data_IF_287165844951
#
_entry.id   IF_287165844951
#
_cell.length_a   1.000
_cell.length_b   1.000
_cell.length_c   1.000
_cell.angle_alpha   90.00
_cell.angle_beta   90.00
_cell.angle_gamma   90.00
#
_symmetry.space_group_name_H-M   'P 1'
#
loop_
_entity.id
_entity.type
_entity.pdbx_description
1 polymer ?
#
# COMPACT_ATOMS: atom_id res chain seq x y z
N UNK A 1 2.54 8.60 -12.60
CA UNK A 1 2.46 7.78 -11.98
C UNK A 1 3.48 6.51 -11.71
N UNK A 2 4.59 7.06 -10.84
CA UNK A 2 5.14 5.79 -10.82
C UNK A 2 5.34 4.50 -10.57
N UNK A 3 5.14 3.25 -11.35
CA UNK A 3 4.25 2.23 -11.31
C UNK A 3 4.53 1.22 -10.37
N UNK A 4 5.86 1.22 -10.18
CA UNK A 4 6.89 0.30 -9.08
C UNK A 4 6.06 0.47 -7.95
N UNK A 5 5.72 1.35 -7.27
CA UNK A 5 5.64 1.93 -5.92
C UNK A 5 4.69 0.46 -4.92
N UNK A 6 3.50 0.56 -5.74
CA UNK A 6 2.45 -0.75 -5.13
C UNK A 6 2.94 -2.21 -5.20
N UNK A 7 4.24 -2.35 -6.26
CA UNK A 7 4.47 -3.55 -6.46
C UNK A 7 5.63 -3.82 -5.24
N UNK A 8 6.21 -2.63 -5.12
CA UNK A 8 7.01 -2.33 -4.22
C UNK A 8 6.84 -2.94 -2.59
N UNK A 9 5.78 -2.35 -2.44
CA UNK A 9 5.03 -2.42 -0.97
C UNK A 9 4.36 -3.50 -0.65
N UNK A 10 3.86 -3.79 -1.81
CA UNK A 10 3.05 -5.43 -1.72
C UNK A 10 4.46 -6.35 -1.14
N UNK A 11 5.77 -6.46 -1.98
CA UNK A 11 6.88 -7.43 -2.09
C UNK A 11 7.43 -7.13 -0.16
N UNK A 12 7.27 -5.64 0.11
CA UNK A 12 7.93 -5.46 1.48
C UNK A 12 7.09 -6.04 2.89
N UNK A 13 5.67 -6.31 2.67
CA UNK A 13 4.24 -6.75 3.15
C UNK A 13 4.71 -8.19 3.27
N UNK A 14 5.56 -8.77 2.06
CA UNK A 14 6.17 -10.25 2.19
C UNK A 14 4.32 -10.96 1.29
N UNK A 15 3.80 -10.65 0.23
CA UNK A 15 2.55 -10.94 -0.26
C UNK A 15 2.83 -11.17 -1.56
N UNK A 16 2.33 -12.40 -1.88
CA UNK A 16 1.82 -12.43 -3.59
C UNK A 16 0.88 -11.50 -3.89
N UNK A 17 1.04 -11.82 -5.29
CA UNK A 17 -0.08 -10.89 -5.92
C UNK A 17 -1.70 -11.91 -5.56
N UNK A 18 -1.38 -13.22 -5.54
CA UNK A 18 -2.50 -14.34 -5.21
C UNK A 18 -3.03 -13.75 -3.96
N UNK A 19 -2.31 -13.84 -2.82
CA UNK A 19 -2.61 -13.32 -1.39
C UNK A 19 -2.98 -11.81 -1.39
N UNK A 20 -2.46 -10.85 -1.92
CA UNK A 20 -3.47 -9.35 -1.84
C UNK A 20 -4.64 -9.36 -3.06
N UNK A 21 -4.94 -10.08 -3.25
CA UNK A 21 -6.30 -10.19 -4.53
C UNK A 21 -7.28 -9.81 -3.39
N UNK A 22 -7.66 -11.15 -2.49
CA UNK A 22 -8.65 -11.26 -1.28
C UNK A 22 -8.64 -10.11 -0.58
N UNK A 23 -7.52 -9.61 -0.07
CA UNK A 23 -7.43 -8.58 1.41
C UNK A 23 -7.76 -7.33 -0.02
N UNK A 24 -7.68 -6.88 -0.93
CA UNK A 24 -7.72 -6.19 -1.86
C UNK A 24 -9.57 -6.28 -2.13
N UNK A 25 -10.26 -7.14 -2.11
CA UNK A 25 -11.28 -7.96 -2.51
C UNK A 25 -11.35 -7.42 -4.44
N UNK A 26 -10.14 -8.31 -4.52
CA UNK A 26 -9.87 -7.89 -6.16
C UNK A 26 -9.28 -9.16 -6.85
N UNK A 27 -9.48 -9.36 -8.04
CA UNK A 27 -8.79 -10.47 -8.57
C UNK A 27 -7.49 -10.32 -8.98
N UNK A 28 -6.45 -11.33 -8.55
CA UNK A 28 -5.38 -10.95 -9.01
C UNK A 28 -4.83 -10.54 -10.40
N UNK A 29 -5.51 -10.94 -11.55
CA UNK A 29 -5.09 -9.82 -12.87
C UNK A 29 -5.19 -8.43 -12.60
N UNK A 30 -6.73 -7.94 -11.53
CA UNK A 30 -6.78 -6.55 -11.39
C UNK A 30 -5.52 -6.10 -11.04
N UNK A 31 -4.95 -6.92 -9.48
CA UNK A 31 -3.83 -6.32 -8.89
C UNK A 31 -2.93 -6.25 -10.04
N UNK A 32 -2.28 -7.21 -10.65
CA UNK A 32 -0.65 -7.01 -11.77
C UNK A 32 -1.45 -5.82 -12.46
N UNK A 33 -3.21 -5.77 -13.49
CA UNK A 33 -3.35 -4.05 -13.85
C UNK A 33 -2.95 -3.02 -12.80
N UNK A 34 -3.05 -2.47 -11.40
CA UNK A 34 -3.14 -1.58 -11.09
C UNK A 34 -1.11 -1.59 -10.63
N UNK A 35 -0.65 -2.54 -10.71
CA UNK A 35 0.94 -3.10 -10.32
C UNK A 35 1.51 -2.83 -11.22
N UNK A 36 1.12 -2.50 -12.82
CA UNK A 36 1.27 -2.18 -13.92
C UNK A 36 1.07 -0.69 -14.40
N UNK A 37 0.57 0.34 -13.81
CA UNK A 37 -0.11 0.89 -14.44
C UNK A 37 -1.17 1.21 -15.62
N UNK A 38 -1.88 -0.20 -15.41
CA UNK A 38 -2.77 -0.42 -16.29
C UNK A 38 -4.26 -0.35 -15.74
N UNK A 39 -4.48 0.05 -14.65
CA UNK A 39 -5.37 -0.09 -13.81
C UNK A 39 -5.38 1.65 -13.19
N UNK A 40 -6.21 2.02 -13.24
CA UNK A 40 -6.31 3.28 -12.14
C UNK A 40 -6.48 3.19 -10.91
N UNK A 41 -5.69 3.86 -9.93
CA UNK A 41 -6.05 3.15 -8.78
C UNK A 41 -6.74 4.22 -8.52
N UNK A 42 -7.88 3.85 -7.78
CA UNK A 42 -8.93 5.16 -6.76
C UNK A 42 -8.60 5.18 -5.88
N UNK A 43 -9.00 6.29 -5.04
CA UNK A 43 -8.46 6.40 -3.73
C UNK A 43 -8.93 5.62 -2.74
N UNK A 44 -10.26 5.08 -2.68
CA UNK A 44 -10.43 3.63 -1.88
C UNK A 44 -9.76 2.74 -1.49
N UNK A 45 -9.54 2.23 -3.02
CA UNK A 45 -8.12 0.82 -3.60
C UNK A 45 -7.09 1.57 -2.43
N UNK A 46 -6.27 2.89 -2.63
CA UNK A 46 -5.03 3.02 -2.29
C UNK A 46 -5.17 2.87 -0.61
N UNK A 47 -6.31 3.34 -0.41
CA UNK A 47 -6.37 3.39 1.03
C UNK A 47 -6.18 1.97 1.97
N UNK A 48 -7.00 1.34 1.12
CA UNK A 48 -7.29 -0.52 1.53
C UNK A 48 -5.67 -0.90 0.98
N UNK A 49 -5.26 -0.68 0.36
CA UNK A 49 -4.05 -1.24 -0.11
C UNK A 49 -3.25 -0.81 1.05
N UNK A 50 -2.81 0.37 1.13
CA UNK A 50 -2.07 0.92 2.56
C UNK A 50 -2.25 0.48 3.91
N UNK A 51 -3.83 0.24 4.14
CA UNK A 51 -4.32 -0.62 4.98
C UNK A 51 -3.52 -1.87 5.15
N UNK A 52 -3.72 -2.99 4.25
CA UNK A 52 -3.14 -4.24 4.36
C UNK A 52 -1.69 -4.18 4.10
N UNK A 53 -1.08 -3.81 3.42
CA UNK A 53 0.50 -3.67 3.39
C UNK A 53 1.00 -3.45 4.99
N UNK A 54 0.51 -1.93 5.13
CA UNK A 54 0.63 -1.79 6.69
C UNK A 54 0.61 -2.77 7.88
N UNK A 55 -0.41 -3.48 8.16
CA UNK A 55 -1.20 -4.24 8.99
C UNK A 55 -0.07 -5.77 8.68
N UNK A 56 0.15 -6.12 7.51
CA UNK A 56 1.25 -6.98 7.29
C UNK A 56 2.55 -6.79 7.64
N UNK A 57 3.47 -5.53 6.85
CA UNK A 57 4.57 -5.17 7.59
C UNK A 57 4.61 -5.03 9.24
N UNK A 58 3.28 -4.43 10.07
CA UNK A 58 3.52 -4.29 11.52
C UNK A 58 3.23 -5.84 12.34
N UNK A 59 3.45 -6.90 11.51
CA UNK A 59 3.60 -8.32 12.26
C UNK A 59 4.43 -8.55 12.99
N UNK A 60 5.69 -7.50 12.27
CA UNK A 60 6.87 -7.56 13.80
C UNK A 60 7.10 -6.51 14.86
N UNK A 61 5.73 -5.93 15.29
CA UNK A 61 5.07 -5.04 16.11
C UNK A 61 4.37 -5.44 17.32
N UNK A 62 3.91 -5.37 18.22
CA UNK A 62 3.73 -5.80 19.33
C UNK A 62 1.88 -5.56 19.14
N UNK A 63 1.56 -7.02 19.23
CA UNK A 63 -0.13 -6.65 18.96
C UNK A 63 -0.77 -5.54 19.58
N UNK A 64 -0.29 -4.64 21.10
CA UNK A 64 -0.77 -3.28 21.26
C UNK A 64 -0.38 -1.91 20.24
N UNK A 65 0.80 -2.72 19.71
CA UNK A 65 1.13 -1.61 18.94
C UNK A 65 1.01 -1.39 17.53
N UNK A 66 0.31 -2.57 17.18
CA UNK A 66 -0.56 -2.94 15.97
C UNK A 66 -2.17 -2.55 16.10
N UNK A 67 -2.92 -2.75 17.49
CA UNK A 67 -3.94 -2.48 17.67
C UNK A 67 -3.78 -0.56 17.88
N UNK A 68 -3.03 0.04 18.12
CA UNK A 68 -2.85 1.23 18.23
C UNK A 68 -2.74 2.06 16.96
N UNK A 69 -2.13 1.35 15.69
CA UNK A 69 -1.75 1.89 14.13
C UNK A 69 -2.93 1.32 13.38
N UNK A 70 -3.76 0.75 13.74
CA UNK A 70 -5.45 0.37 13.33
C UNK A 70 -6.11 1.29 13.84
N UNK A 71 -6.45 1.38 15.55
CA UNK A 71 -7.41 2.28 15.77
C UNK A 71 -7.49 3.80 15.25
N UNK A 72 -5.77 3.99 14.94
CA UNK A 72 -5.34 5.53 14.40
C UNK A 72 -5.30 5.59 13.20
N UNK A 73 -5.76 4.61 12.11
CA UNK A 73 -6.76 4.10 10.99
C UNK A 73 -5.32 4.63 9.97
N UNK A 74 -4.40 4.19 9.87
CA UNK A 74 -3.45 4.53 9.09
C UNK A 74 -2.04 5.74 9.57
N UNK A 75 -1.53 5.71 10.40
CA UNK A 75 -0.89 7.19 10.91
C UNK A 75 -0.38 7.92 9.63
N UNK A 76 -0.76 8.65 10.35
CA UNK A 76 -0.87 10.18 9.28
C UNK A 76 0.15 10.61 8.75
N UNK A 77 1.71 9.90 9.90
CA UNK A 77 2.68 10.31 9.46
C UNK A 77 3.31 8.66 8.37
N UNK A 78 2.67 8.00 8.51
CA UNK A 78 3.59 7.05 7.40
C UNK A 78 2.51 7.48 6.14
N UNK A 79 1.15 8.05 6.08
CA UNK A 79 0.44 8.65 5.19
C UNK A 79 1.08 9.85 4.27
N UNK A 80 1.95 10.91 5.28
CA UNK A 80 2.30 11.65 5.04
C UNK A 80 3.78 11.10 4.42
N UNK A 81 4.51 10.52 4.76
CA UNK A 81 5.54 10.14 3.67
C UNK A 81 5.68 9.51 2.73
N UNK A 82 4.23 8.67 2.93
CA UNK A 82 4.07 7.96 1.43
C UNK A 82 3.98 9.17 0.15
N UNK A 83 2.77 9.95 0.85
CA UNK A 83 2.40 11.57 0.03
C UNK A 83 4.01 11.96 -0.28
N UNK A 84 4.66 12.28 0.83
CA UNK A 84 5.85 13.17 0.17
C UNK A 84 6.62 12.32 -0.36
N UNK A 85 7.09 11.21 -0.22
CA UNK A 85 7.82 10.89 -1.12
C UNK A 85 6.71 10.23 -2.55
N UNK A 86 5.87 10.36 -2.88
CA UNK A 86 4.92 10.28 -4.03
C UNK A 86 5.10 11.66 -5.16
N UNK A 87 5.09 12.74 -4.15
CA UNK A 87 5.18 14.86 -4.50
C UNK A 87 6.34 14.59 -4.21
N UNK A 88 7.44 14.49 -3.48
CA UNK A 88 8.93 14.22 -3.83
C UNK A 88 9.51 13.61 -5.24
N UNK A 89 8.83 12.57 -5.48
CA UNK A 89 9.24 11.78 -6.94
C UNK A 89 9.00 12.54 -8.31
N UNK A 90 7.64 13.44 -7.81
CA UNK A 90 7.06 14.55 -9.26
C UNK A 90 8.23 15.67 -9.32
N UNK A 91 9.47 16.13 -8.08
CA UNK A 91 9.79 17.25 -8.00
C UNK A 91 11.51 16.86 -8.51
N UNK A 92 12.04 15.73 -8.17
CA UNK A 92 13.59 15.19 -8.90
C UNK A 92 12.67 14.87 -10.28
N UNK A 93 11.82 14.72 -11.31
CA UNK A 93 11.92 14.23 -12.59
C UNK A 93 11.31 15.78 -13.28
N UNK A 94 11.62 16.82 -12.47
CA UNK A 94 11.49 18.21 -13.11
C UNK A 94 12.40 19.13 -13.36
#
# INVERSE_FOLDING_TARGET
MDIGYLRETRKKADLTQEEMAPLMQASRPTISKLENGERALKADDLIRWLQVTSAQMSKNTTALEAGIAFVNGVDIVVLADMLTKFVGGFIKFL
#
